data_IF_217403608561
#
_entry.id   IF_217403608561
#
_cell.length_a   1.000
_cell.length_b   1.000
_cell.length_c   1.000
_cell.angle_alpha   90.00
_cell.angle_beta   90.00
_cell.angle_gamma   90.00
#
_symmetry.space_group_name_H-M   'P 1'
#
loop_
_entity.id
_entity.type
_entity.pdbx_description
1 polymer ?
#
# COMPACT_ATOMS: atom_id res chain seq x y z
N UNK A 1 -4.67 -4.46 17.46
CA UNK A 1 -2.90 -4.25 17.74
C UNK A 1 -2.32 -5.75 17.36
N UNK A 2 -1.19 -5.68 17.47
CA UNK A 2 -0.28 -6.53 17.27
C UNK A 2 -0.42 -7.47 18.25
N UNK A 3 -0.46 -8.87 17.94
CA UNK A 3 -0.11 -10.21 19.45
C UNK A 3 0.96 -10.68 18.99
N UNK A 4 1.43 -11.64 19.89
CA UNK A 4 1.96 -12.15 20.34
C UNK A 4 2.18 -13.51 19.61
N UNK A 5 2.71 -13.59 18.32
CA UNK A 5 2.82 -14.85 17.09
C UNK A 5 4.17 -15.72 17.50
N UNK A 6 4.70 -15.83 18.25
CA UNK A 6 5.89 -16.87 18.66
C UNK A 6 7.53 -16.18 18.63
N UNK A 7 8.11 -16.85 18.36
CA UNK A 7 10.11 -16.26 19.03
C UNK A 7 10.45 -16.53 17.52
N UNK A 8 11.58 -15.38 17.17
CA UNK A 8 12.70 -16.23 16.48
C UNK A 8 13.57 -16.99 16.86
N UNK A 9 13.82 -18.33 16.19
CA UNK A 9 14.52 -19.56 16.68
C UNK A 9 15.77 -19.50 17.02
N UNK A 10 16.86 -19.07 16.63
CA UNK A 10 18.05 -18.26 17.04
C UNK A 10 18.04 -17.55 18.27
N UNK A 11 17.18 -16.44 18.20
CA UNK A 11 17.47 -15.07 19.01
C UNK A 11 16.67 -15.52 20.08
N UNK A 12 15.44 -16.17 20.00
CA UNK A 12 14.50 -15.89 20.81
C UNK A 12 13.73 -14.57 21.35
N UNK A 13 13.73 -13.82 20.12
CA UNK A 13 13.34 -12.17 20.04
C UNK A 13 11.40 -12.57 19.69
N UNK A 14 10.83 -11.98 20.53
CA UNK A 14 9.30 -12.28 20.60
C UNK A 14 8.91 -12.05 19.03
N UNK A 15 8.06 -12.45 18.29
CA UNK A 15 7.44 -11.59 17.54
C UNK A 15 5.83 -11.54 17.69
N UNK A 16 5.64 -10.65 17.10
CA UNK A 16 4.18 -9.73 17.04
C UNK A 16 3.59 -9.34 15.36
N UNK A 17 2.64 -10.18 15.49
CA UNK A 17 1.73 -10.05 14.21
C UNK A 17 -0.09 -8.96 14.45
N UNK A 18 -0.29 -8.73 13.05
CA UNK A 18 0.40 -8.22 12.12
C UNK A 18 1.45 -6.95 12.41
N UNK A 19 2.18 -7.34 11.81
CA UNK A 19 2.91 -6.02 11.78
C UNK A 19 3.46 -5.85 10.42
N UNK A 20 3.81 -4.33 10.04
CA UNK A 20 4.06 -3.87 9.14
C UNK A 20 2.61 -3.27 8.46
N UNK A 21 2.28 -2.87 7.22
CA UNK A 21 1.93 -1.91 6.56
C UNK A 21 2.51 -0.84 6.35
N UNK A 22 3.92 -0.66 6.02
CA UNK A 22 4.29 0.33 6.38
C UNK A 22 4.17 1.99 5.51
N UNK A 23 3.77 2.99 5.99
CA UNK A 23 3.91 4.32 4.85
C UNK A 23 5.24 4.96 4.50
N UNK A 24 5.62 4.81 3.38
CA UNK A 24 6.86 5.66 2.98
C UNK A 24 6.49 6.78 1.74
N UNK A 25 5.30 6.80 1.42
CA UNK A 25 4.86 7.09 0.31
C UNK A 25 4.73 8.93 0.80
N UNK A 26 4.99 9.94 0.39
CA UNK A 26 4.17 11.31 0.70
C UNK A 26 2.25 10.91 0.69
N UNK A 27 1.99 11.76 1.51
CA UNK A 27 0.60 11.23 2.07
C UNK A 27 0.01 12.44 1.30
N UNK A 28 -1.15 12.50 0.60
CA UNK A 28 -1.81 13.42 -0.23
C UNK A 28 -3.20 14.26 0.60
N UNK A 29 -2.87 15.96 0.52
CA UNK A 29 -4.32 15.96 1.55
C UNK A 29 -5.02 16.77 0.86
N UNK A 30 -6.61 16.84 1.13
CA UNK A 30 -7.44 17.19 0.66
C UNK A 30 -7.96 18.67 2.13
N UNK A 31 -7.44 19.65 2.18
CA UNK A 31 -7.77 20.58 3.01
C UNK A 31 -9.20 20.89 3.38
N UNK A 32 -9.73 21.15 1.90
CA UNK A 32 -11.00 21.17 1.99
C UNK A 32 -12.09 20.37 2.30
N UNK A 33 -11.58 19.06 2.58
CA UNK A 33 -12.99 18.08 3.10
C UNK A 33 -12.06 17.63 4.44
N UNK A 34 -11.15 18.13 4.76
CA UNK A 34 -10.22 17.44 5.74
C UNK A 34 -9.52 16.28 5.94
N UNK A 35 -9.11 15.84 4.59
CA UNK A 35 -8.62 14.56 4.78
C UNK A 35 -7.25 14.46 4.11
N UNK A 36 -6.87 13.01 4.54
CA UNK A 36 -5.00 12.26 4.05
C UNK A 36 -5.71 11.54 3.74
N UNK A 37 -4.68 10.67 2.02
CA UNK A 37 -4.92 9.64 1.88
C UNK A 37 -3.45 9.29 1.37
N UNK A 38 -3.18 8.13 1.04
CA UNK A 38 -1.81 7.33 1.56
C UNK A 38 -2.12 6.33 1.30
N UNK A 39 -0.78 5.15 0.53
CA UNK A 39 -0.79 4.00 0.67
C UNK A 39 0.08 3.65 0.95
N UNK A 40 0.04 2.00 1.61
CA UNK A 40 0.65 1.27 2.12
C UNK A 40 1.43 0.23 1.77
N UNK A 41 2.42 0.02 2.41
CA UNK A 41 3.17 -1.92 1.61
C UNK A 41 2.69 -2.75 2.55
N UNK A 42 3.36 -4.25 2.09
CA UNK A 42 3.45 -5.12 2.94
C UNK A 42 3.33 -5.32 4.14
N UNK A 43 3.12 -6.38 4.91
CA UNK A 43 3.20 -6.83 6.20
C UNK A 43 4.41 -7.21 6.22
N UNK A 44 5.14 -7.32 7.15
CA UNK A 44 6.76 -7.97 7.68
C UNK A 44 6.77 -9.03 8.18
N UNK A 45 5.61 -9.65 8.92
CA UNK A 45 5.54 -10.94 9.45
C UNK A 45 4.29 -11.84 8.89
N UNK A 46 4.15 -12.73 9.43
CA UNK A 46 2.62 -13.66 9.29
C UNK A 46 2.13 -13.52 10.70
N UNK A 47 0.18 -13.36 10.28
CA UNK A 47 -0.23 -13.29 9.42
C UNK A 47 -0.32 -11.94 8.49
N UNK A 48 -0.49 -11.60 7.30
CA UNK A 48 -0.46 -10.01 7.08
C UNK A 48 -1.86 -9.61 7.58
N UNK A 49 -1.16 -8.19 7.23
CA UNK A 49 -2.13 -6.93 7.68
C UNK A 49 -3.64 -7.11 6.88
N UNK A 50 -4.69 -6.68 7.25
CA UNK A 50 -5.79 -6.10 6.53
C UNK A 50 -5.06 -5.02 6.29
N UNK A 51 -4.69 -3.77 6.48
CA UNK A 51 -4.33 -2.87 6.26
C UNK A 51 -2.28 -3.04 5.15
N UNK A 52 -2.45 -4.13 4.54
CA UNK A 52 -1.06 -4.26 3.73
C UNK A 52 -1.64 -3.78 2.02
N UNK A 53 -0.39 -3.42 1.58
CA UNK A 53 -1.08 -2.79 0.32
C UNK A 53 -2.55 -2.07 -0.18
N UNK A 54 -2.85 -1.38 0.96
CA UNK A 54 -4.14 -0.54 0.87
C UNK A 54 -3.71 0.78 0.68
N UNK A 55 -4.98 1.41 0.28
CA UNK A 55 -5.38 2.70 -0.03
C UNK A 55 -6.13 3.28 1.18
N UNK A 56 -5.64 4.22 2.05
CA UNK A 56 -6.34 4.57 3.05
C UNK A 56 -6.39 6.10 3.65
N UNK A 57 -7.96 6.57 3.69
CA UNK A 57 -8.23 7.23 4.25
C UNK A 57 -8.44 7.98 5.74
N UNK A 58 -7.68 8.76 6.11
CA UNK A 58 -7.91 9.21 7.71
C UNK A 58 -8.56 10.66 7.64
N UNK A 59 -9.17 11.14 8.70
CA UNK A 59 -9.30 12.54 9.02
C UNK A 59 -7.89 13.02 9.47
N UNK A 60 -8.19 14.62 8.85
CA UNK A 60 -7.12 15.27 8.97
C UNK A 60 -6.67 16.01 10.55
N UNK A 61 -7.98 16.05 11.23
CA UNK A 61 -7.89 16.38 12.31
C UNK A 61 -8.07 15.25 13.71
N UNK A 62 -8.49 14.37 13.51
CA UNK A 62 -8.73 12.94 14.44
C UNK A 62 -7.69 12.85 14.15
N UNK A 63 -7.00 12.10 12.71
CA UNK A 63 -6.70 11.08 12.80
C UNK A 63 -6.90 9.60 12.67
N UNK A 64 -8.51 9.64 12.64
CA UNK A 64 -9.36 8.43 12.70
C UNK A 64 -9.20 7.79 11.04
N UNK A 65 -9.41 6.46 11.05
CA UNK A 65 -9.53 5.92 9.63
C UNK A 65 -11.01 6.37 9.35
N UNK A 66 -10.79 7.26 8.57
CA UNK A 66 -12.55 7.28 7.36
C UNK A 66 -12.68 5.95 6.86
N UNK A 67 -11.61 5.75 5.85
CA UNK A 67 -12.08 4.34 5.01
C UNK A 67 -10.77 3.41 4.66
N UNK A 68 -10.33 2.44 4.33
CA UNK A 68 -9.36 1.81 3.66
C UNK A 68 -9.66 0.66 2.45
N UNK A 69 -8.96 0.78 1.65
CA UNK A 69 -9.38 -0.23 0.16
C UNK A 69 -8.35 -1.17 0.30
N UNK A 70 -8.00 -2.45 0.72
CA UNK A 70 -6.95 -3.25 0.10
C UNK A 70 -7.13 -3.65 -1.00
N UNK A 71 -5.82 -3.69 -2.01
CA UNK A 71 -6.03 -3.87 -3.15
C UNK A 71 -5.30 -4.91 -3.43
N UNK A 72 -4.14 -5.65 -2.45
CA UNK A 72 -3.76 -7.16 -2.60
C UNK A 72 -3.64 -7.70 -0.88
N UNK A 73 -4.45 -8.33 -1.23
CA UNK A 73 -4.70 -9.19 0.30
C UNK A 73 -3.62 -10.47 0.66
N UNK A 74 -2.72 -10.22 2.03
CA UNK A 74 -2.02 -11.91 1.75
C UNK A 74 -0.31 -11.80 1.62
N UNK A 75 -0.27 -10.01 1.54
CA UNK A 75 1.85 -9.68 1.37
C UNK A 75 1.88 -9.40 2.30
N UNK A 76 3.27 -10.65 3.15
CA UNK A 76 3.42 -10.40 4.33
C UNK A 76 5.21 -10.54 3.74
N UNK A 77 5.97 -10.02 3.42
CA UNK A 77 7.15 -9.96 3.12
C UNK A 77 8.27 -9.13 3.67
N UNK A 78 9.74 -9.88 3.77
CA UNK A 78 10.43 -9.56 4.15
C UNK A 78 12.20 -9.58 3.50
N UNK A 79 13.22 -8.91 3.95
CA UNK A 79 14.68 -9.33 3.59
C UNK A 79 14.87 -10.69 3.71
N UNK A 80 14.61 -11.49 4.75
CA UNK A 80 14.60 -13.07 4.56
C UNK A 80 14.49 -13.89 3.50
N UNK A 81 13.08 -13.47 2.66
CA UNK A 81 12.33 -13.73 1.65
C UNK A 81 13.41 -13.78 0.63
N UNK A 82 14.54 -13.14 0.54
CA UNK A 82 15.74 -13.11 -0.25
C UNK A 82 16.64 -13.73 -0.21
N UNK A 83 16.64 -14.45 1.38
CA UNK A 83 17.97 -14.46 1.41
C UNK A 83 18.10 -16.14 1.73
N UNK A 84 18.26 -17.44 0.62
CA UNK A 84 18.05 -18.99 0.57
C UNK A 84 18.36 -19.22 2.16
N UNK A 85 19.32 -19.10 3.06
CA UNK A 85 19.74 -19.42 4.44
C UNK A 85 18.93 -18.92 5.35
N UNK A 86 18.56 -17.98 5.34
CA UNK A 86 17.30 -16.95 6.04
C UNK A 86 15.89 -16.89 6.08
N UNK A 87 15.61 -17.35 4.49
CA UNK A 87 13.98 -17.72 4.37
C UNK A 87 13.24 -18.74 5.15
N UNK A 88 14.25 -19.84 5.33
CA UNK A 88 13.52 -20.70 5.82
C UNK A 88 12.76 -20.60 7.92
N UNK A 89 13.59 -19.48 8.28
CA UNK A 89 13.52 -18.95 9.92
C UNK A 89 12.94 -17.93 9.78
N UNK A 90 12.80 -17.04 8.57
CA UNK A 90 12.50 -15.25 8.34
C UNK A 90 11.41 -14.86 7.96
N UNK A 91 11.25 -15.86 6.64
CA UNK A 91 10.47 -15.17 5.97
C UNK A 91 8.90 -15.20 6.32
N UNK A 92 8.15 -14.78 6.17
CA UNK A 92 6.55 -15.16 6.31
C UNK A 92 6.40 -16.38 5.74
N UNK A 93 5.49 -17.00 6.11
CA UNK A 93 4.63 -17.96 5.32
C UNK A 93 3.88 -17.86 4.21
N UNK A 94 3.09 -16.26 4.19
CA UNK A 94 2.46 -16.14 2.57
C UNK A 94 3.62 -15.84 1.45
N UNK A 95 4.44 -15.47 1.79
CA UNK A 95 6.26 -14.76 1.19
C UNK A 95 5.44 -14.25 -0.16
N UNK A 96 5.01 -13.18 0.49
CA UNK A 96 3.87 -12.32 -1.08
C UNK A 96 4.86 -11.38 -1.79
N UNK A 97 4.41 -11.18 -2.59
CA UNK A 97 5.25 -10.18 -3.97
C UNK A 97 5.97 -8.96 -3.59
N UNK A 98 5.66 -8.10 -2.57
CA UNK A 98 6.09 -7.31 -1.70
C UNK A 98 5.69 -5.79 -2.58
N UNK A 99 4.34 -5.80 -3.28
CA UNK A 99 3.65 -4.60 -3.97
C UNK A 99 3.28 -3.19 -3.79
N UNK A 100 4.01 -2.93 -3.04
CA UNK A 100 3.94 -1.46 -2.04
C UNK A 100 3.11 -0.56 -3.29
N UNK A 101 2.04 0.24 -2.36
CA UNK A 101 2.08 2.06 -2.72
C UNK A 101 3.22 2.41 -2.70
N UNK A 102 4.32 2.70 -3.44
CA UNK A 102 5.49 3.53 -3.20
C UNK A 102 5.07 5.16 -3.58
N UNK A 103 4.58 5.10 -4.41
CA UNK A 103 4.20 6.68 -5.31
C UNK A 103 2.99 6.89 -3.88
N UNK A 104 2.99 8.46 -4.03
CA UNK A 104 2.14 9.13 -3.12
C UNK A 104 0.81 9.11 -4.31
N UNK A 105 -0.33 9.17 -3.40
CA UNK A 105 -1.83 9.00 -3.94
C UNK A 105 -2.12 10.49 -4.34
N UNK A 106 -2.55 10.60 -5.46
CA UNK A 106 -2.73 11.89 -6.09
C UNK A 106 -4.42 12.52 -6.14
N UNK A 107 -4.58 13.36 -5.45
CA UNK A 107 -6.01 13.49 -5.70
C UNK A 107 -6.29 14.43 -7.46
N UNK A 108 -7.49 14.12 -7.81
CA UNK A 108 -7.74 14.92 -9.12
C UNK A 108 -9.36 14.61 -9.59
N UNK A 109 -9.06 15.65 -10.95
CA UNK A 109 -10.83 15.21 -11.19
C UNK A 109 -11.16 14.73 -12.51
N UNK A 110 -12.27 13.78 -12.86
CA UNK A 110 -12.17 13.43 -14.20
C UNK A 110 -12.49 14.34 -15.10
N UNK A 111 -12.91 14.20 -16.47
CA UNK A 111 -13.45 14.76 -17.31
C UNK A 111 -14.85 15.53 -17.44
N UNK A 112 -15.65 14.55 -16.10
CA UNK A 112 -16.97 15.33 -15.69
C UNK A 112 -16.66 16.35 -14.66
N UNK A 113 -15.41 16.98 -14.18
CA UNK A 113 -15.23 17.46 -12.90
C UNK A 113 -15.34 17.10 -11.60
N UNK A 114 -15.74 15.43 -11.26
CA UNK A 114 -15.57 14.71 -10.56
C UNK A 114 -14.61 14.04 -9.73
N UNK A 115 -14.30 14.42 -8.79
CA UNK A 115 -13.11 14.38 -7.47
C UNK A 115 -12.66 12.73 -8.13
N UNK A 116 -11.36 11.97 -8.07
CA UNK A 116 -11.03 10.85 -7.86
C UNK A 116 -9.65 10.77 -7.48
N UNK A 117 -9.26 9.75 -6.70
CA UNK A 117 -7.93 9.68 -6.17
C UNK A 117 -7.25 8.75 -7.06
N UNK A 118 -5.97 8.76 -7.16
CA UNK A 118 -5.38 7.90 -8.07
C UNK A 118 -3.94 7.66 -7.68
N UNK A 119 -3.89 5.83 -7.28
CA UNK A 119 -2.72 5.36 -6.56
C UNK A 119 -2.42 4.53 -7.90
N UNK A 120 -0.79 4.37 -7.42
CA UNK A 120 0.01 3.14 -8.64
C UNK A 120 0.79 2.69 -7.54
N UNK A 121 0.93 1.43 -8.21
CA UNK A 121 1.58 0.17 -6.69
C UNK A 121 2.43 -0.61 -7.82
N UNK A 122 3.41 -1.03 -7.54
CA UNK A 122 4.79 -1.56 -7.70
C UNK A 122 4.07 -3.04 -8.48
N UNK A 123 3.52 -3.52 -8.35
CA UNK A 123 2.56 -4.76 -9.02
C UNK A 123 2.15 -4.06 -10.82
N UNK A 124 2.52 -2.73 -11.13
CA UNK A 124 2.03 -2.15 -12.37
C UNK A 124 1.02 -2.19 -12.63
N UNK A 125 -0.08 -1.86 -11.14
CA UNK A 125 -1.14 -1.54 -11.69
C UNK A 125 -1.88 0.11 -10.97
N UNK A 126 -2.48 0.92 -11.81
CA UNK A 126 -2.95 2.03 -11.46
C UNK A 126 -4.67 2.02 -11.16
N UNK A 127 -4.77 2.46 -9.89
CA UNK A 127 -6.60 2.46 -9.39
C UNK A 127 -6.82 4.35 -9.08
N UNK A 128 -7.70 4.53 -9.63
CA UNK A 128 -8.69 5.58 -9.36
C UNK A 128 -9.97 5.22 -8.59
N UNK A 129 -10.11 5.76 -7.20
CA UNK A 129 -10.83 5.47 -5.98
C UNK A 129 -11.54 6.98 -6.28
N UNK A 130 -13.01 6.53 -5.68
CA UNK A 130 -13.91 7.32 -4.94
C UNK A 130 -13.50 8.07 -3.31
N UNK A 131 -13.18 9.31 -3.22
CA UNK A 131 -12.56 9.52 -2.33
C UNK A 131 -13.14 9.84 -0.91
N UNK A 132 -14.41 9.83 -1.09
CA UNK A 132 -15.36 9.53 0.16
C UNK A 132 -15.50 8.19 0.68
N UNK A 133 -15.49 6.84 -0.04
CA UNK A 133 -15.44 5.60 0.34
C UNK A 133 -14.29 4.80 -0.02
N UNK A 134 -13.43 5.42 -0.69
CA UNK A 134 -12.43 4.65 -1.09
C UNK A 134 -13.02 3.37 -2.01
N UNK A 135 -13.91 3.58 -2.67
CA UNK A 135 -14.55 2.70 -3.84
C UNK A 135 -13.58 2.28 -4.88
N UNK A 136 -13.04 1.30 -5.49
CA UNK A 136 -12.37 1.30 -7.05
C UNK A 136 -13.14 1.62 -8.20
N UNK A 137 -13.25 3.13 -8.62
CA UNK A 137 -14.30 3.05 -10.16
C UNK A 137 -13.57 2.64 -10.89
N UNK A 138 -12.14 2.56 -11.17
CA UNK A 138 -11.64 1.70 -12.41
C UNK A 138 -10.08 1.21 -11.82
N UNK A 139 -9.16 0.13 -11.91
CA UNK A 139 -8.17 -0.19 -12.44
C UNK A 139 -7.48 -0.57 -13.57
N UNK A 140 -6.56 -0.62 -14.41
CA UNK A 140 -5.80 -0.96 -15.12
C UNK A 140 -4.30 -1.06 -15.20
N UNK A 141 -4.05 -2.25 -15.53
CA UNK A 141 -2.40 -2.34 -15.97
C UNK A 141 -1.22 -2.07 -16.75
N UNK A 142 -0.61 -0.89 -16.13
CA UNK A 142 0.62 -0.27 -17.46
C UNK A 142 1.63 -1.41 -17.60
N UNK A 143 1.46 -2.29 -16.90
CA UNK A 143 3.65 -2.99 -16.54
C UNK A 143 3.23 -4.25 -15.80
N UNK A 144 4.71 -4.92 -16.23
CA UNK A 144 4.77 -5.99 -15.33
C UNK A 144 4.92 -6.08 -13.72
N UNK A 145 5.15 -5.18 -13.32
CA UNK A 145 5.13 -4.83 -11.92
C UNK A 145 6.88 -5.93 -11.26
N UNK A 146 6.83 -5.60 -9.82
CA UNK A 146 8.13 -6.57 -9.60
C UNK A 146 8.24 -5.46 -7.82
N UNK A 147 9.02 -6.65 -7.13
CA UNK A 147 9.71 -6.03 -6.17
C UNK A 147 10.58 -4.36 -5.93
N UNK A 148 11.02 -4.35 -6.89
CA UNK A 148 11.89 -3.48 -7.13
C UNK A 148 11.78 -2.87 -8.28
N UNK A 149 9.94 -2.86 -8.83
CA UNK A 149 9.88 -2.18 -9.84
C UNK A 149 8.33 -1.78 -9.96
N UNK A 150 7.58 -1.82 -11.17
CA UNK A 150 6.39 -1.28 -11.55
C UNK A 150 6.52 0.32 -10.77
N UNK A 151 5.29 1.16 -10.53
CA UNK A 151 4.79 2.36 -10.07
C UNK A 151 5.45 2.52 -9.03
N UNK A 152 6.99 2.83 -8.63
CA UNK A 152 7.45 3.14 -7.64
C UNK A 152 7.52 4.20 -7.19
N UNK A 153 8.18 5.37 -7.70
CA UNK A 153 8.73 6.70 -7.79
C UNK A 153 8.00 7.86 -7.37
N UNK A 154 6.97 8.08 -8.15
CA UNK A 154 5.22 8.92 -8.08
C UNK A 154 4.79 8.73 -9.92
N UNK A 155 3.60 9.36 -10.16
CA UNK A 155 2.87 9.74 -10.84
C UNK A 155 2.40 11.34 -10.64
N UNK A 156 2.38 11.47 -12.22
CA UNK A 156 1.45 13.00 -12.60
C UNK A 156 1.11 13.20 -13.49
N UNK A 157 -0.50 13.99 -12.85
CA UNK A 157 -1.61 14.39 -13.82
C UNK A 157 -1.66 15.94 -14.30
N UNK A 158 -2.85 15.62 -15.66
CA UNK A 158 -2.94 17.20 -15.65
C UNK A 158 -4.23 17.54 -15.82
N UNK A 159 -5.01 16.46 -15.00
CA UNK A 159 -6.43 16.68 -15.27
C UNK A 159 -7.28 15.63 -16.10
N UNK A 160 -6.73 15.79 -16.95
CA UNK A 160 -7.03 14.95 -18.56
C UNK A 160 -6.31 13.54 -18.91
N UNK A 161 -4.91 13.66 -18.14
CA UNK A 161 -4.01 12.08 -18.33
C UNK A 161 -3.25 12.08 -17.21
N UNK A 162 -2.93 11.02 -16.33
CA UNK A 162 -2.35 10.19 -15.53
C UNK A 162 -1.19 10.10 -16.20
N UNK A 163 0.35 10.76 -16.24
CA UNK A 163 1.76 10.09 -16.73
C UNK A 163 2.37 9.29 -15.54
N UNK A 164 2.71 8.02 -15.75
CA UNK A 164 3.14 7.52 -14.84
C UNK A 164 4.19 6.23 -15.52
N UNK A 165 5.73 6.26 -14.58
CA UNK A 165 6.59 5.66 -14.35
C UNK A 165 6.37 4.20 -14.22
N UNK A 166 7.16 2.98 -14.97
CA UNK A 166 6.97 1.71 -15.01
C UNK A 166 8.38 1.27 -14.87
#
# INVERSE_FOLDING_TARGET
PAEHVGKVRITRTKKFAPAGAAVWNTPGIDLKKGKVFFGTGQSTQSPASEFSDAIISLDLKTGERVWSTQTLAGDAHNVACEVPMARQWGCPYENGPDYDFGASVIKSKTSKEEEILLAGQKSGWVFGLEPNSGQIIWKNRIGRGGTLGGIHTGMATDDKKLYVSN
#
